data_IF_035769746831
#
_entry.id   IF_035769746831
#
_cell.length_a   1.000
_cell.length_b   1.000
_cell.length_c   1.000
_cell.angle_alpha   90.00
_cell.angle_beta   90.00
_cell.angle_gamma   90.00
#
_symmetry.space_group_name_H-M   'P 1'
#
loop_
_entity.id
_entity.type
_entity.pdbx_description
1 polymer ?
#
# COMPACT_ATOMS: atom_id res chain seq x y z
N UNK A 1 -19.84 -7.71 7.57
CA UNK A 1 -19.92 -8.97 7.20
C UNK A 1 -19.36 -10.65 8.46
N UNK A 2 -19.71 -11.35 8.44
CA UNK A 2 -19.19 -12.16 9.58
C UNK A 2 -18.80 -13.09 7.87
N UNK A 3 -17.57 -13.95 8.04
CA UNK A 3 -16.94 -15.03 7.63
C UNK A 3 -15.91 -15.76 8.46
N UNK A 4 -15.99 -17.32 8.26
CA UNK A 4 -15.35 -18.06 8.72
C UNK A 4 -13.89 -18.40 7.80
N UNK A 5 -13.11 -18.79 8.34
CA UNK A 5 -11.54 -19.19 7.57
C UNK A 5 -11.35 -20.83 8.05
N UNK A 6 -11.26 -21.77 7.31
CA UNK A 6 -10.84 -23.09 7.68
C UNK A 6 -9.80 -23.59 6.62
N UNK A 7 -8.78 -23.77 7.52
CA UNK A 7 -7.75 -24.62 7.09
C UNK A 7 -7.87 -26.15 6.51
N UNK A 8 -7.94 -26.71 5.27
CA UNK A 8 -7.62 -28.30 5.28
C UNK A 8 -6.08 -28.81 5.54
N UNK A 9 -6.30 -29.06 7.23
CA UNK A 9 -5.30 -29.60 7.97
C UNK A 9 -4.80 -31.81 7.30
N UNK A 10 -5.97 -31.70 6.63
CA UNK A 10 -5.83 -33.66 6.00
C UNK A 10 -4.96 -33.34 4.83
N UNK A 11 -5.28 -32.68 3.77
CA UNK A 11 -5.13 -32.92 2.38
C UNK A 11 -3.57 -31.80 2.70
N UNK A 12 -3.17 -30.78 3.11
CA UNK A 12 -2.06 -29.60 2.97
C UNK A 12 -1.50 -29.85 4.04
N UNK A 13 -0.04 -29.66 4.34
CA UNK A 13 0.75 -29.58 5.42
C UNK A 13 1.24 -27.94 5.55
N UNK A 14 1.26 -27.44 6.48
CA UNK A 14 1.89 -25.75 6.64
C UNK A 14 2.65 -25.73 7.23
N UNK A 15 3.59 -24.84 7.02
CA UNK A 15 4.97 -24.00 7.77
C UNK A 15 4.39 -22.80 8.07
N UNK A 16 5.33 -22.21 9.21
CA UNK A 16 4.97 -21.02 8.91
C UNK A 16 7.21 -19.60 8.83
N UNK A 17 8.24 -20.90 9.05
CA UNK A 17 9.31 -20.81 8.72
C UNK A 17 9.76 -21.47 6.89
N UNK A 18 8.49 -21.15 6.10
CA UNK A 18 9.04 -21.37 4.68
C UNK A 18 9.41 -22.09 4.37
N UNK A 19 9.38 -23.28 4.71
CA UNK A 19 9.58 -24.96 4.55
C UNK A 19 9.19 -25.05 3.02
N UNK A 20 10.35 -25.79 1.78
CA UNK A 20 9.58 -25.81 0.47
C UNK A 20 8.84 -27.02 0.71
N UNK A 21 8.84 -27.53 1.34
CA UNK A 21 8.06 -29.05 1.53
C UNK A 21 6.70 -28.72 2.17
N UNK A 22 5.54 -27.58 2.33
CA UNK A 22 4.40 -27.37 3.18
C UNK A 22 4.70 -25.83 2.39
N UNK A 23 3.19 -25.40 2.33
CA UNK A 23 2.18 -24.13 2.11
C UNK A 23 2.56 -23.19 3.10
N UNK A 24 3.26 -22.22 3.13
CA UNK A 24 3.29 -21.03 4.26
C UNK A 24 1.71 -20.74 4.69
N UNK A 25 2.24 -20.90 5.86
CA UNK A 25 0.54 -20.52 6.44
C UNK A 25 0.22 -19.25 6.71
N UNK A 26 1.13 -17.83 6.97
CA UNK A 26 1.18 -16.33 6.69
C UNK A 26 0.72 -15.82 4.98
N UNK A 27 1.31 -17.06 4.31
CA UNK A 27 1.28 -16.35 2.66
C UNK A 27 -0.72 -17.07 2.65
N UNK A 28 -0.99 -18.02 2.63
CA UNK A 28 -2.69 -18.40 2.73
C UNK A 28 -3.53 -17.78 3.79
N UNK A 29 -2.80 -17.44 4.64
CA UNK A 29 -4.11 -16.83 5.45
C UNK A 29 -4.11 -14.83 4.45
N UNK A 30 -3.12 -14.45 4.15
CA UNK A 30 -3.17 -12.99 3.85
C UNK A 30 -4.16 -13.67 2.53
N UNK A 31 -3.82 -14.27 1.85
CA UNK A 31 -5.10 -14.56 0.71
C UNK A 31 -6.10 -14.87 0.82
N UNK A 32 -6.64 -15.25 1.82
CA UNK A 32 -8.41 -16.20 2.33
C UNK A 32 -8.53 -14.49 2.82
N UNK A 33 -7.56 -13.83 3.96
CA UNK A 33 -8.29 -12.39 4.60
C UNK A 33 -8.23 -11.29 2.96
N UNK A 34 -8.02 -11.44 1.82
CA UNK A 34 -8.11 -10.56 0.69
C UNK A 34 -9.88 -11.21 0.64
N UNK A 35 -10.19 -12.43 0.26
CA UNK A 35 -11.37 -12.94 0.07
C UNK A 35 -12.52 -12.30 1.04
N UNK A 36 -12.35 -12.32 2.26
CA UNK A 36 -13.01 -11.72 3.56
C UNK A 36 -13.21 -10.46 3.21
N UNK A 37 -11.94 -9.56 3.03
CA UNK A 37 -12.60 -8.11 2.76
C UNK A 37 -13.33 -7.17 1.15
N UNK A 38 -13.70 -8.72 0.54
CA UNK A 38 -13.97 -9.00 -0.33
C UNK A 38 -13.54 -8.56 -1.91
N UNK A 39 -11.80 -8.94 -2.05
CA UNK A 39 -10.85 -8.96 -3.33
C UNK A 39 -11.33 -10.29 -3.96
N UNK A 40 -11.90 -10.76 -5.38
CA UNK A 40 -11.55 -11.68 -5.59
C UNK A 40 -9.73 -12.03 -6.45
N UNK A 41 -10.16 -13.06 -7.45
CA UNK A 41 -8.37 -13.18 -7.74
C UNK A 41 -8.26 -12.55 -8.82
N UNK A 42 -6.98 -12.40 -9.13
CA UNK A 42 -6.48 -11.45 -9.86
C UNK A 42 -5.97 -12.27 -11.11
N UNK A 43 -5.45 -11.73 -12.16
CA UNK A 43 -4.38 -12.30 -13.26
C UNK A 43 -2.77 -12.29 -13.00
N UNK A 44 -2.92 -11.18 -12.10
CA UNK A 44 -1.51 -10.47 -11.58
C UNK A 44 -0.54 -11.59 -10.92
N UNK A 45 0.33 -11.91 -11.91
CA UNK A 45 0.75 -13.27 -10.93
C UNK A 45 1.70 -13.02 -9.99
N UNK A 46 2.27 -11.74 -9.79
CA UNK A 46 2.68 -11.45 -8.72
C UNK A 46 2.17 -11.11 -7.69
N UNK A 47 0.25 -11.08 -7.69
CA UNK A 47 -0.29 -10.25 -6.31
C UNK A 47 -0.51 -11.00 -5.02
N UNK A 48 -0.97 -11.13 -4.77
CA UNK A 48 -1.41 -12.16 -3.08
C UNK A 48 -2.81 -12.71 -3.34
N UNK A 49 -3.46 -11.79 -4.20
CA UNK A 49 -4.56 -12.42 -5.02
C UNK A 49 -4.41 -13.46 -6.10
N UNK A 50 -3.14 -13.79 -6.51
CA UNK A 50 -3.48 -14.67 -7.83
C UNK A 50 -3.41 -16.27 -7.14
N UNK A 51 -4.36 -16.42 -8.00
CA UNK A 51 -5.19 -17.85 -7.52
C UNK A 51 -4.48 -19.05 -7.36
N UNK A 52 -3.52 -19.74 -7.78
CA UNK A 52 -2.63 -20.75 -7.95
C UNK A 52 -1.15 -20.31 -6.77
N UNK A 53 -1.02 -21.60 -6.07
CA UNK A 53 -0.17 -21.13 -4.67
C UNK A 53 0.64 -23.11 -4.85
N UNK A 54 1.83 -22.51 -4.16
CA UNK A 54 2.66 -24.14 -4.27
C UNK A 54 3.22 -24.28 -2.43
N UNK A 55 3.84 -25.26 -2.22
CA UNK A 55 4.89 -25.59 -1.56
C UNK A 55 5.89 -24.89 -1.51
N UNK A 56 6.46 -24.28 -0.34
CA UNK A 56 7.42 -23.24 -0.36
C UNK A 56 7.50 -21.61 -0.81
N UNK A 57 6.31 -21.30 -1.27
CA UNK A 57 6.13 -20.15 -2.05
C UNK A 57 5.90 -18.91 -0.75
N UNK A 58 6.29 -18.10 -0.95
CA UNK A 58 6.37 -17.20 0.37
C UNK A 58 6.13 -15.60 -0.01
N UNK A 59 5.49 -15.48 -1.45
CA UNK A 59 5.68 -14.04 -2.20
C UNK A 59 4.89 -13.38 -1.90
N UNK A 60 3.53 -14.07 -1.23
CA UNK A 60 2.14 -13.38 -1.06
C UNK A 60 2.29 -13.45 0.26
N UNK A 61 2.80 -13.17 1.40
CA UNK A 61 3.27 -12.79 2.60
C UNK A 61 2.99 -11.16 2.79
N UNK A 62 3.01 -10.59 1.55
CA UNK A 62 2.87 -9.26 1.72
C UNK A 62 1.99 -8.73 0.71
N UNK A 63 1.11 -7.44 1.37
CA UNK A 63 0.32 -7.29 0.06
C UNK A 63 0.89 -6.56 -1.37
N UNK A 64 0.52 -6.49 -2.46
CA UNK A 64 1.30 -6.70 -4.03
C UNK A 64 0.39 -5.20 -4.37
N UNK A 65 0.81 -4.00 -5.06
CA UNK A 65 0.16 -2.93 -5.48
C UNK A 65 -1.22 -3.38 -5.91
N UNK A 66 -1.33 -4.00 -6.51
CA UNK A 66 -2.43 -5.08 -7.46
C UNK A 66 -4.12 -4.94 -6.00
N UNK A 67 -3.05 -6.10 -4.99
CA UNK A 67 -4.32 -6.34 -3.77
C UNK A 67 -4.89 -4.49 -2.99
N UNK A 68 -3.56 -3.68 -3.03
CA UNK A 68 -3.76 -2.60 -2.28
C UNK A 68 -4.61 -1.66 -3.14
N UNK A 69 -4.80 -1.37 -4.31
CA UNK A 69 -5.57 -0.61 -5.00
C UNK A 69 -7.08 -1.71 -4.90
N UNK A 70 -7.09 -2.77 -5.33
CA UNK A 70 -8.56 -3.33 -4.78
C UNK A 70 -8.88 -2.68 -3.24
N UNK A 71 -8.42 -3.11 -2.65
CA UNK A 71 -9.11 -2.88 -1.22
C UNK A 71 -9.71 -1.45 -0.78
N UNK A 72 -8.37 -0.67 -1.72
CA UNK A 72 -8.71 1.18 -1.55
C UNK A 72 -9.77 1.07 -2.50
N UNK A 73 -10.09 0.73 -3.42
CA UNK A 73 -11.49 0.76 -4.32
C UNK A 73 -13.04 0.10 -3.67
N UNK A 74 -12.34 -0.89 -2.93
CA UNK A 74 -13.96 -1.91 -2.09
C UNK A 74 -13.76 -0.96 -1.00
N UNK A 75 -13.20 -0.13 -0.17
CA UNK A 75 -13.46 0.76 0.77
C UNK A 75 -12.97 1.82 1.15
N UNK A 76 -13.47 2.52 0.30
CA UNK A 76 -12.94 4.44 0.11
C UNK A 76 -13.19 4.90 1.58
N UNK A 77 -12.01 5.49 1.66
CA UNK A 77 -11.83 6.35 2.91
C UNK A 77 -13.11 7.73 3.28
N UNK A 78 -14.31 7.63 3.95
CA UNK A 78 -14.64 8.57 3.95
C UNK A 78 -13.41 9.65 4.62
N UNK A 79 -14.25 10.90 3.77
CA UNK A 79 -13.10 12.17 3.37
C UNK A 79 -13.96 12.74 4.70
N UNK A 80 -14.44 12.33 5.63
CA UNK A 80 -14.35 12.88 7.29
C UNK A 80 -13.10 13.41 7.58
N UNK A 81 -12.49 14.34 7.92
CA UNK A 81 -11.14 14.75 8.40
C UNK A 81 -10.49 13.73 9.33
N UNK A 82 -9.14 13.29 9.17
CA UNK A 82 -8.57 12.22 9.72
C UNK A 82 -8.16 12.52 11.46
N UNK A 83 -8.88 13.25 12.20
CA UNK A 83 -9.60 13.54 13.83
C UNK A 83 -10.41 12.35 13.75
N UNK A 84 -10.82 11.61 13.33
CA UNK A 84 -11.33 9.98 13.34
C UNK A 84 -10.50 9.15 12.89
N UNK A 85 -9.31 9.68 13.72
CA UNK A 85 -8.16 8.10 13.50
C UNK A 85 -9.38 7.07 13.75
N UNK A 86 -8.47 5.54 13.43
CA UNK A 86 -8.84 4.20 13.48
C UNK A 86 -8.83 4.21 15.28
N UNK A 87 -9.88 4.71 15.94
CA UNK A 87 -10.77 4.64 17.13
C UNK A 87 -10.47 2.84 17.53
N UNK A 88 -9.88 2.51 17.45
CA UNK A 88 -9.47 1.08 18.48
C UNK A 88 -9.88 1.53 19.57
N UNK A 89 -11.09 1.59 19.91
CA UNK A 89 -11.29 2.13 21.40
C UNK A 89 -11.15 0.99 22.37
N UNK A 90 -10.29 0.06 22.32
CA UNK A 90 -9.56 -0.19 23.17
C UNK A 90 -7.96 -0.50 22.95
N UNK A 91 -7.52 0.46 23.60
CA UNK A 91 -5.82 0.49 24.13
C UNK A 91 -5.41 -0.60 24.05
N UNK A 92 -4.82 -1.28 22.78
CA UNK A 92 -3.48 -2.18 23.15
C UNK A 92 -2.23 -1.93 23.80
N UNK A 93 -2.00 -2.14 24.94
CA UNK A 93 -0.62 -1.73 25.82
C UNK A 93 0.59 -1.42 24.87
N UNK A 94 0.70 0.00 25.32
CA UNK A 94 1.97 -0.26 24.80
C UNK A 94 3.72 -0.63 24.80
N UNK A 95 3.38 -1.96 25.79
CA UNK A 95 3.84 -2.83 25.61
C UNK A 95 3.62 -4.12 25.92
N UNK A 96 2.85 -4.65 24.77
CA UNK A 96 2.17 -5.60 23.68
C UNK A 96 3.19 -6.28 23.42
N UNK A 97 3.82 -7.57 24.11
CA UNK A 97 5.04 -8.25 23.33
C UNK A 97 5.29 -8.66 21.68
N UNK A 98 4.08 -8.46 21.72
CA UNK A 98 3.75 -8.97 20.02
C UNK A 98 3.24 -7.62 18.93
N UNK A 99 3.34 -6.18 19.17
CA UNK A 99 3.42 -5.20 18.55
C UNK A 99 5.09 -4.75 18.19
N UNK A 100 5.38 -4.93 17.00
CA UNK A 100 6.16 -4.34 16.65
C UNK A 100 6.64 -2.73 15.93
N UNK A 101 7.49 -2.22 16.62
CA UNK A 101 7.45 -0.57 16.41
C UNK A 101 6.77 -0.32 15.00
N UNK A 102 5.75 0.50 15.08
CA UNK A 102 5.33 1.28 13.00
C UNK A 102 6.53 1.87 12.84
N UNK A 103 7.01 2.14 11.85
CA UNK A 103 7.08 2.91 11.30
C UNK A 103 6.33 3.80 10.56
N UNK A 104 6.52 5.06 10.90
CA UNK A 104 5.19 6.41 10.54
C UNK A 104 5.79 6.78 9.36
N UNK A 105 5.06 6.01 8.17
CA UNK A 105 5.35 6.53 6.48
C UNK A 105 3.98 6.11 6.71
N UNK A 106 3.17 7.09 6.86
CA UNK A 106 1.63 7.33 5.85
C UNK A 106 1.75 7.46 4.43
N UNK A 107 1.03 7.17 3.70
CA UNK A 107 0.77 7.39 2.36
C UNK A 107 0.71 8.95 2.11
N UNK A 108 1.67 10.08 1.86
CA UNK A 108 1.35 11.28 1.67
C UNK A 108 2.85 11.77 0.90
N UNK A 109 2.76 10.94 -0.61
CA UNK A 109 3.72 11.47 -1.24
C UNK A 109 3.71 12.61 -1.78
N UNK A 110 4.27 13.90 -0.95
CA UNK A 110 4.21 14.86 -1.23
C UNK A 110 5.41 15.13 -2.48
N UNK A 111 4.81 15.26 -3.80
CA UNK A 111 5.09 15.34 -5.21
C UNK A 111 6.23 16.47 -5.19
N UNK A 112 7.48 16.18 -5.08
CA UNK A 112 8.60 16.98 -5.37
C UNK A 112 8.72 17.84 -6.69
N UNK A 113 8.01 17.23 -7.45
CA UNK A 113 8.24 17.65 -8.61
C UNK A 113 8.27 19.11 -9.41
N UNK A 114 6.63 19.40 -8.59
CA UNK A 114 5.71 20.19 -8.70
C UNK A 114 6.53 21.76 -7.92
N UNK A 115 7.14 21.71 -7.11
CA UNK A 115 7.85 23.12 -6.29
C UNK A 115 9.07 23.35 -7.53
N UNK A 116 9.59 22.10 -7.95
CA UNK A 116 10.74 22.66 -9.03
C UNK A 116 10.28 23.68 -10.34
N UNK A 117 9.02 22.94 -10.82
CA UNK A 117 8.60 23.62 -12.18
C UNK A 117 8.36 25.03 -11.92
N UNK A 118 7.74 25.90 -10.55
CA UNK A 118 7.07 26.77 -10.51
C UNK A 118 8.59 27.77 -10.33
N UNK A 119 9.82 27.17 -9.33
CA UNK A 119 10.76 28.00 -9.67
C UNK A 119 11.03 28.31 -10.77
N UNK A 120 11.27 27.42 -11.97
CA UNK A 120 12.23 27.37 -13.25
C UNK A 120 11.31 28.06 -13.80
N UNK A 121 10.05 28.23 -13.70
CA UNK A 121 8.56 29.60 -14.53
C UNK A 121 9.07 30.96 -13.93
N UNK A 122 9.71 31.33 -12.77
CA UNK A 122 9.26 32.26 -11.83
C UNK A 122 10.51 33.25 -12.97
N UNK A 123 11.65 32.27 -12.42
CA UNK A 123 13.25 32.39 -13.42
C UNK A 123 13.33 32.75 -14.63
N UNK A 124 12.58 32.50 -15.53
CA UNK A 124 12.64 32.42 -17.18
C UNK A 124 11.74 33.85 -16.98
N UNK A 125 10.60 34.02 -16.58
CA UNK A 125 9.06 35.36 -16.30
C UNK A 125 10.24 36.65 -16.26
N UNK A 126 11.72 36.27 -15.27
CA UNK A 126 12.26 37.43 -14.53
C UNK A 126 13.10 37.69 -15.61
N UNK A 127 13.91 37.06 -15.81
CA UNK A 127 15.29 37.14 -17.27
C UNK A 127 13.99 37.69 -18.74
N UNK A 128 13.14 37.20 -19.07
CA UNK A 128 12.15 37.96 -19.60
C UNK A 128 11.83 38.82 -19.82
N UNK A 129 11.63 39.41 -19.04
CA UNK A 129 10.92 41.11 -18.53
C UNK A 129 12.40 41.59 -18.36
N UNK A 130 13.89 41.42 -17.94
CA UNK A 130 14.81 41.90 -17.74
C UNK A 130 15.73 42.52 -19.60
N UNK A 131 15.35 40.82 -20.42
CA UNK A 131 15.71 41.47 -21.72
C UNK A 131 14.55 42.65 -22.55
N UNK A 132 13.66 42.29 -22.12
CA UNK A 132 12.85 43.39 -23.20
C UNK A 132 12.89 45.06 -22.41
N UNK A 133 13.36 45.04 -21.39
CA UNK A 133 13.43 46.65 -20.61
C UNK A 133 15.01 46.99 -21.97
N UNK A 134 15.64 46.44 -21.76
CA UNK A 134 17.27 47.23 -22.30
C UNK A 134 17.12 47.18 -23.68
N UNK A 135 16.09 46.67 -24.19
CA UNK A 135 16.11 47.41 -25.99
C UNK A 135 14.78 48.72 -26.19
N UNK A 136 14.65 48.84 -25.46
CA UNK A 136 14.10 50.42 -25.68
C UNK A 136 15.19 51.80 -25.03
N UNK A 137 15.93 51.72 -26.00
CA UNK A 137 16.81 53.55 -26.00
C UNK A 137 17.83 53.44 -26.93
N UNK A 138 17.70 53.88 -28.43
CA UNK A 138 18.35 54.88 -28.44
C UNK A 138 17.85 55.39 -30.16
N UNK A 139 17.62 56.96 -30.40
CA UNK A 139 17.18 57.00 -31.55
C UNK A 139 18.60 58.32 -31.55
#
# INVERSE_FOLDING_TARGET
>A
MDADIELNGEDFAFAVDGSVSAYDLQQTLTHELGHVFGLDHTPVVSATMYALSYPGEISKRSLAPDDVAGICANHPLSTTPATAACEFAERVPADAPWCPERPSQGCAAGDPVGAIAWLVGLVLLWVGRRRTRSVARCA
#
